data_IF_696402964394
#
_entry.id   IF_696402964394
#
_cell.length_a   1.000
_cell.length_b   1.000
_cell.length_c   1.000
_cell.angle_alpha   90.00
_cell.angle_beta   90.00
_cell.angle_gamma   90.00
#
_symmetry.space_group_name_H-M   'P 1'
#
loop_
_entity.id
_entity.type
_entity.pdbx_description
1 polymer ?
#
# COMPACT_ATOMS: atom_id res chain seq x y z
N UNK A 1 6.07 6.93 7.88
CA UNK A 1 6.43 8.19 8.90
C UNK A 1 7.59 9.33 8.27
N UNK A 2 6.77 10.12 8.04
CA UNK A 2 7.37 11.64 8.55
C UNK A 2 7.91 12.33 9.85
N UNK A 3 9.02 12.49 10.28
CA UNK A 3 9.03 13.51 11.22
C UNK A 3 10.28 14.94 11.27
N UNK A 4 10.34 15.69 11.60
CA UNK A 4 11.05 16.97 11.68
C UNK A 4 10.63 17.63 12.59
N UNK A 5 11.20 18.47 12.97
CA UNK A 5 11.96 19.37 13.93
C UNK A 5 12.65 20.93 12.65
N UNK A 6 11.72 22.26 13.76
CA UNK A 6 12.46 23.01 13.25
C UNK A 6 13.43 23.56 14.61
N UNK A 7 14.28 24.85 14.42
CA UNK A 7 15.57 25.43 15.64
C UNK A 7 13.85 26.55 15.63
N UNK A 8 13.62 27.45 14.90
CA UNK A 8 12.75 29.00 14.98
C UNK A 8 11.80 28.73 14.18
N UNK A 9 10.43 29.56 14.47
CA UNK A 9 9.66 29.69 13.75
C UNK A 9 8.85 30.86 14.07
N UNK A 10 9.17 31.94 13.04
CA UNK A 10 8.77 33.61 13.20
C UNK A 10 7.98 33.41 11.75
N UNK A 11 6.60 33.67 12.02
CA UNK A 11 5.88 34.39 11.01
C UNK A 11 5.20 33.53 10.39
N UNK A 12 5.47 32.23 10.88
CA UNK A 12 5.06 30.60 10.54
C UNK A 12 4.12 30.56 10.30
N UNK A 13 3.00 29.50 9.59
CA UNK A 13 1.74 29.55 9.34
C UNK A 13 1.95 27.62 9.72
N UNK A 14 2.87 27.38 9.33
CA UNK A 14 2.79 25.39 9.03
C UNK A 14 3.16 25.05 7.65
N UNK A 15 3.27 23.53 8.08
CA UNK A 15 3.96 22.29 7.12
C UNK A 15 2.87 22.25 6.31
N UNK A 16 2.69 22.18 4.47
CA UNK A 16 2.24 20.90 4.23
C UNK A 16 2.78 19.88 3.92
N UNK A 17 2.15 18.79 3.30
CA UNK A 17 2.77 17.58 2.76
C UNK A 17 2.71 17.62 1.78
N UNK A 18 3.73 17.27 0.75
CA UNK A 18 3.15 16.65 -0.32
C UNK A 18 3.77 15.36 -1.21
N UNK A 19 3.59 14.77 -1.76
CA UNK A 19 3.69 13.61 -2.25
C UNK A 19 3.43 13.29 -3.75
N UNK A 20 4.81 12.51 -3.98
CA UNK A 20 4.46 12.39 -5.47
C UNK A 20 5.06 11.12 -6.19
N UNK A 21 4.59 10.01 -7.36
CA UNK A 21 5.00 8.99 -7.32
C UNK A 21 5.99 9.23 -8.15
N UNK A 22 7.53 8.11 -8.22
CA UNK A 22 8.01 8.00 -9.62
C UNK A 22 8.82 7.19 -9.68
N UNK A 23 9.19 7.15 -10.73
CA UNK A 23 10.06 5.89 -11.31
C UNK A 23 11.37 5.40 -10.48
N UNK A 24 12.05 6.32 -10.41
CA UNK A 24 13.25 6.49 -9.08
C UNK A 24 13.35 7.20 -7.92
N UNK A 25 14.29 6.95 -6.89
CA UNK A 25 14.07 7.61 -5.99
C UNK A 25 15.20 9.19 -5.66
N UNK A 26 15.01 9.79 -7.49
CA UNK A 26 15.70 10.45 -8.14
C UNK A 26 14.40 11.43 -8.41
N UNK A 27 13.90 12.81 -7.40
CA UNK A 27 13.03 13.37 -8.06
C UNK A 27 13.40 14.40 -7.70
N UNK A 28 13.00 16.16 -7.86
CA UNK A 28 13.90 17.31 -8.08
C UNK A 28 13.39 17.66 -6.20
N UNK A 29 14.33 18.82 -6.40
CA UNK A 29 14.15 19.43 -5.47
C UNK A 29 12.39 20.10 -5.00
N UNK A 30 11.86 20.32 -5.80
CA UNK A 30 10.38 20.78 -5.40
C UNK A 30 9.44 19.51 -6.15
N UNK A 31 8.51 19.26 -5.96
CA UNK A 31 7.44 18.74 -6.48
C UNK A 31 6.90 19.16 -7.90
N UNK A 32 6.58 18.32 -8.51
CA UNK A 32 6.15 19.15 -10.16
C UNK A 32 4.74 18.83 -10.40
N UNK A 33 3.55 18.68 -11.10
CA UNK A 33 2.24 19.25 -11.06
C UNK A 33 1.15 18.05 -10.80
N UNK A 34 2.27 16.45 -11.10
CA UNK A 34 1.72 15.53 -10.66
C UNK A 34 1.58 15.20 -9.29
N UNK A 35 2.19 16.13 -8.04
CA UNK A 35 2.38 15.57 -6.84
C UNK A 35 1.23 16.31 -6.11
N UNK A 36 0.75 15.82 -5.20
CA UNK A 36 -0.74 15.47 -4.67
C UNK A 36 -0.45 16.28 -2.92
N UNK A 37 -1.30 17.16 -2.56
CA UNK A 37 -0.77 17.84 -0.88
C UNK A 37 -1.76 17.01 -0.43
N UNK A 38 -1.07 16.00 0.68
CA UNK A 38 -1.69 15.34 1.61
C UNK A 38 -2.48 15.82 2.63
N UNK A 39 -2.61 17.46 2.98
CA UNK A 39 -2.88 18.32 4.34
C UNK A 39 -3.57 19.13 3.67
N UNK A 40 -5.12 19.33 4.09
CA UNK A 40 -5.79 20.00 3.77
C UNK A 40 -5.78 21.35 4.58
N UNK A 41 -4.94 21.57 5.96
CA UNK A 41 -4.35 22.67 6.52
C UNK A 41 -3.41 22.33 7.02
N UNK A 42 -2.38 23.65 6.95
CA UNK A 42 -0.65 23.35 7.85
C UNK A 42 -0.84 22.54 8.94
N UNK A 43 0.10 21.53 8.99
CA UNK A 43 0.28 20.71 10.35
C UNK A 43 1.15 22.07 10.87
N UNK A 44 0.63 22.31 12.54
CA UNK A 44 1.38 23.28 13.42
C UNK A 44 2.15 22.35 14.11
N UNK A 45 2.69 22.84 15.19
CA UNK A 45 3.37 21.75 15.95
C UNK A 45 3.59 23.07 17.79
N UNK A 46 3.53 23.61 18.88
CA UNK A 46 3.63 23.96 19.48
C UNK A 46 5.45 24.16 20.31
N UNK A 47 6.01 22.85 20.01
CA UNK A 47 7.57 22.85 20.49
C UNK A 47 8.13 22.36 19.35
N UNK A 48 8.00 22.75 17.88
CA UNK A 48 8.51 22.77 16.98
C UNK A 48 9.09 21.32 16.67
N UNK A 49 8.18 20.04 17.00
CA UNK A 49 8.76 18.89 16.36
C UNK A 49 6.95 18.49 15.99
N UNK A 50 7.29 17.85 14.89
CA UNK A 50 6.18 17.86 13.54
C UNK A 50 6.68 16.43 13.05
N UNK A 51 5.45 15.60 12.95
CA UNK A 51 5.13 14.17 12.35
C UNK A 51 4.14 14.16 11.83
N UNK A 52 3.79 13.45 10.46
CA UNK A 52 2.97 12.80 9.27
C UNK A 52 3.62 11.20 9.27
N UNK A 53 2.05 10.27 8.69
CA UNK A 53 1.77 9.42 8.70
C UNK A 53 0.98 9.30 7.12
N UNK A 54 1.82 9.05 6.08
CA UNK A 54 0.85 8.71 5.03
C UNK A 54 0.61 6.98 5.11
N UNK A 55 -0.63 6.97 5.68
CA UNK A 55 -1.19 5.35 5.91
C UNK A 55 -2.01 4.36 4.23
N UNK A 56 -1.83 5.16 3.43
CA UNK A 56 -2.29 5.31 1.99
C UNK A 56 -1.18 5.44 1.45
N UNK A 57 0.12 5.03 1.61
CA UNK A 57 0.98 5.66 0.71
C UNK A 57 1.11 4.29 -0.37
N UNK A 58 0.93 4.66 -1.16
CA UNK A 58 0.95 4.05 -2.75
C UNK A 58 2.50 3.16 -2.61
N UNK A 59 2.19 2.02 -3.54
CA UNK A 59 4.01 1.34 -3.81
C UNK A 59 4.24 1.87 -4.63
N UNK A 60 5.62 1.91 -4.82
CA UNK A 60 6.31 2.34 -5.54
C UNK A 60 7.49 2.71 -4.78
N UNK A 61 8.25 4.05 -5.92
CA UNK A 61 9.38 4.97 -5.52
C UNK A 61 7.98 6.16 -4.90
N UNK A 62 8.38 6.90 -3.62
CA UNK A 62 6.99 7.66 -3.20
C UNK A 62 8.39 8.70 -2.20
N UNK A 63 8.40 9.90 -3.43
CA UNK A 63 8.56 11.65 -2.83
C UNK A 63 7.70 12.10 -2.09
N UNK A 64 8.26 12.41 -0.69
CA UNK A 64 7.59 13.41 0.22
C UNK A 64 8.30 14.70 0.31
N UNK A 65 8.04 15.67 0.23
CA UNK A 65 7.87 17.28 0.26
C UNK A 65 6.94 17.52 1.28
N UNK A 66 7.87 19.08 2.30
CA UNK A 66 7.53 19.52 3.01
C UNK A 66 7.41 21.14 2.29
N UNK A 67 6.12 21.75 2.38
CA UNK A 67 5.90 23.06 2.16
C UNK A 67 5.80 24.04 3.25
N UNK A 68 6.63 24.80 3.93
CA UNK A 68 6.79 25.46 4.74
C UNK A 68 5.73 26.46 4.32
N UNK A 69 4.93 27.11 5.10
CA UNK A 69 4.11 28.30 4.56
C UNK A 69 4.49 29.27 5.71
N UNK A 70 4.18 30.70 5.17
CA UNK A 70 5.05 32.02 6.02
C UNK A 70 3.32 32.57 5.79
N UNK A 71 3.35 33.73 7.02
CA UNK A 71 1.88 34.02 7.62
C UNK A 71 1.79 35.03 6.25
N UNK A 72 3.04 35.67 5.34
CA UNK A 72 2.60 36.39 4.29
C UNK A 72 2.48 35.80 3.11
N UNK A 73 2.41 34.82 3.08
CA UNK A 73 1.92 33.88 2.10
C UNK A 73 2.98 33.32 0.67
N UNK A 74 4.16 33.56 1.70
CA UNK A 74 5.17 32.81 0.74
C UNK A 74 5.38 31.51 1.44
N UNK A 75 5.84 30.41 0.67
CA UNK A 75 6.23 28.72 0.81
C UNK A 75 7.40 28.60 0.38
N UNK A 76 8.15 27.49 1.33
CA UNK A 76 9.63 27.12 1.06
C UNK A 76 9.03 25.72 0.77
N UNK A 77 9.68 24.70 -0.35
CA UNK A 77 9.84 23.45 -0.04
C UNK A 77 11.32 22.75 0.22
N UNK A 78 10.77 21.73 1.30
CA UNK A 78 12.52 20.62 1.65
C UNK A 78 11.97 19.36 1.43
N UNK A 79 13.20 18.82 0.81
CA UNK A 79 12.91 17.29 0.36
C UNK A 79 13.44 16.94 -0.89
N UNK A 80 13.06 15.80 -1.26
CA UNK A 80 12.28 15.24 -1.62
C UNK A 80 12.95 14.35 -0.56
N UNK A 81 12.15 13.52 0.56
CA UNK A 81 12.37 12.38 1.27
C UNK A 81 12.20 11.01 0.34
N UNK A 82 12.77 10.70 -0.21
CA UNK A 82 12.52 9.60 -1.41
C UNK A 82 12.62 8.05 -0.61
N UNK A 83 11.44 7.18 -0.91
CA UNK A 83 11.53 6.08 -0.29
C UNK A 83 11.48 4.92 -1.18
N UNK A 84 11.41 3.73 -1.08
CA UNK A 84 10.65 2.91 -1.97
C UNK A 84 9.66 1.98 -1.28
N UNK A 85 8.48 2.42 -0.92
CA UNK A 85 7.24 1.74 -0.53
C UNK A 85 7.26 0.43 -0.79
N UNK A 86 7.35 -0.69 -0.65
CA UNK A 86 7.16 -2.34 -0.89
C UNK A 86 5.48 -2.51 -0.60
N UNK A 87 5.09 -2.81 -1.96
CA UNK A 87 3.93 -3.62 -1.18
C UNK A 87 3.79 -4.34 -0.14
N UNK A 88 2.77 -3.93 0.88
CA UNK A 88 2.17 -4.95 2.04
C UNK A 88 2.27 -6.40 1.54
N UNK A 89 3.06 -6.79 2.09
CA UNK A 89 3.16 -9.03 1.47
C UNK A 89 1.99 -9.23 1.57
N UNK A 90 1.40 -10.12 0.48
CA UNK A 90 -0.03 -10.56 0.76
C UNK A 90 0.23 -12.05 2.00
N UNK A 91 -0.29 -11.99 2.64
CA UNK A 91 -0.25 -13.36 3.32
C UNK A 91 -1.00 -13.85 3.57
N UNK A 92 -1.07 -15.89 3.79
CA UNK A 92 -2.48 -16.87 4.11
C UNK A 92 -2.20 -17.26 5.40
N UNK A 93 -2.93 -17.31 6.12
CA UNK A 93 -2.65 -17.98 7.63
C UNK A 93 -4.10 -18.68 7.66
N UNK A 94 -4.04 -20.18 8.33
CA UNK A 94 -2.63 -20.67 8.64
C UNK A 94 -2.09 -21.33 7.14
N UNK A 95 -0.62 -21.51 7.13
CA UNK A 95 -0.22 -21.54 5.97
C UNK A 95 0.72 -22.50 6.17
N UNK A 96 0.52 -23.92 6.66
CA UNK A 96 0.25 -24.76 6.11
C UNK A 96 -1.59 -24.70 6.63
N UNK A 97 -2.61 -24.94 6.26
CA UNK A 97 -4.32 -25.55 6.48
C UNK A 97 -4.55 -26.62 5.56
N UNK A 98 -5.65 -27.45 6.37
CA UNK A 98 -6.61 -28.36 6.39
C UNK A 98 -7.78 -27.89 6.32
N UNK A 99 -8.59 -27.14 6.43
CA UNK A 99 -9.94 -26.48 6.30
C UNK A 99 -10.30 -25.23 5.76
N UNK A 100 -9.47 -24.18 5.91
CA UNK A 100 -9.73 -22.78 5.57
C UNK A 100 -8.19 -22.28 5.47
N UNK A 101 -8.21 -21.18 5.04
CA UNK A 101 -7.01 -20.75 4.70
C UNK A 101 -7.52 -18.91 4.63
N UNK A 102 -7.15 -18.23 5.38
CA UNK A 102 -7.33 -16.66 5.30
C UNK A 102 -6.33 -15.64 4.46
N UNK A 103 -6.70 -14.94 3.47
CA UNK A 103 -5.76 -14.01 2.65
C UNK A 103 -6.06 -12.75 3.15
N UNK A 104 -4.83 -11.87 3.94
CA UNK A 104 -4.80 -10.69 3.33
C UNK A 104 -3.98 -10.36 1.92
N UNK A 105 -4.82 -9.58 1.16
CA UNK A 105 -4.29 -9.08 0.60
C UNK A 105 -4.18 -7.40 0.06
N UNK A 106 -3.27 -6.87 -0.57
CA UNK A 106 -2.99 -5.45 -0.28
C UNK A 106 -4.52 -4.85 -1.17
N UNK A 107 -4.08 -3.65 -0.79
CA UNK A 107 -5.17 -2.64 -1.02
C UNK A 107 -5.33 -2.38 -2.37
N UNK A 108 -6.38 -1.96 -2.98
CA UNK A 108 -6.41 -2.12 -4.20
C UNK A 108 -6.41 -3.74 -5.34
N UNK A 109 -6.61 -4.67 -4.69
CA UNK A 109 -6.24 -5.76 -5.01
C UNK A 109 -7.76 -5.73 -5.80
N UNK A 110 -7.49 -6.15 -7.46
CA UNK A 110 -8.57 -6.43 -8.25
C UNK A 110 -9.17 -7.89 -8.60
N UNK A 111 -10.40 -7.77 -8.76
CA UNK A 111 -10.99 -8.74 -8.77
C UNK A 111 -11.24 -9.62 -9.93
N UNK A 112 -11.22 -11.03 -10.17
CA UNK A 112 -11.46 -12.10 -9.53
C UNK A 112 -9.79 -12.59 -8.72
N UNK A 113 -9.92 -12.53 -7.87
CA UNK A 113 -8.97 -13.19 -6.96
C UNK A 113 -8.76 -14.72 -7.40
N UNK A 114 -7.83 -15.68 -8.15
CA UNK A 114 -7.72 -16.74 -8.54
C UNK A 114 -6.84 -17.68 -7.17
N UNK A 115 -7.63 -19.12 -7.01
CA UNK A 115 -6.62 -20.10 -6.86
C UNK A 115 -6.21 -21.02 -7.83
N UNK A 116 -5.14 -21.36 -8.03
CA UNK A 116 -4.57 -21.80 -9.20
C UNK A 116 -4.10 -23.25 -8.38
N UNK A 117 -4.03 -24.37 -9.09
CA UNK A 117 -3.04 -25.45 -9.00
C UNK A 117 -1.63 -25.08 -9.58
N UNK A 118 -0.89 -25.86 -8.86
CA UNK A 118 0.85 -26.39 -9.59
C UNK A 118 0.86 -26.19 -11.30
N UNK A 119 -0.09 -26.87 -11.58
CA UNK A 119 -0.28 -26.14 -13.33
C UNK A 119 -0.81 -24.87 -14.12
N UNK A 120 -1.21 -24.42 -13.19
CA UNK A 120 -2.32 -22.78 -13.10
C UNK A 120 -3.25 -23.05 -13.54
N UNK A 121 -3.37 -24.03 -13.31
CA UNK A 121 -5.31 -24.22 -13.47
C UNK A 121 -5.82 -23.41 -12.52
N UNK A 122 -6.73 -22.94 -13.12
CA UNK A 122 -7.85 -21.86 -12.29
C UNK A 122 -8.88 -23.17 -11.46
N UNK A 123 -8.69 -23.45 -9.99
CA UNK A 123 -9.28 -24.19 -8.64
C UNK A 123 -10.61 -23.42 -8.71
N UNK A 124 -10.07 -22.17 -8.43
CA UNK A 124 -11.58 -21.51 -7.81
C UNK A 124 -10.97 -19.96 -7.87
N UNK A 125 -12.55 -19.32 -8.06
CA UNK A 125 -12.29 -17.87 -8.11
C UNK A 125 -12.87 -17.20 -6.99
N UNK A 126 -12.55 -16.27 -6.04
CA UNK A 126 -12.69 -15.52 -4.75
C UNK A 126 -13.33 -14.38 -5.16
N UNK A 127 -14.49 -14.16 -4.88
CA UNK A 127 -14.91 -12.43 -4.75
C UNK A 127 -14.50 -11.77 -3.97
N UNK A 128 -14.70 -10.17 -4.09
CA UNK A 128 -14.88 -9.34 -2.93
C UNK A 128 -15.61 -9.18 -1.81
N UNK A 129 -14.57 -9.60 -0.66
CA UNK A 129 -15.39 -9.55 0.43
C UNK A 129 -16.20 -7.94 0.54
N UNK A 130 -17.01 -8.19 1.45
CA UNK A 130 -17.73 -6.58 1.74
C UNK A 130 -16.88 -6.49 2.95
N UNK A 131 -16.46 -4.89 2.76
CA UNK A 131 -15.70 -3.73 3.12
C UNK A 131 -15.19 -4.50 4.81
N UNK A 132 -14.18 -4.51 5.00
CA UNK A 132 -13.22 -5.13 6.24
C UNK A 132 -13.00 -6.39 6.41
N UNK A 133 -13.59 -7.68 5.37
CA UNK A 133 -13.86 -9.05 6.14
C UNK A 133 -12.03 -9.12 4.80
N UNK A 134 -11.64 -10.20 5.04
CA UNK A 134 -10.62 -11.14 4.52
C UNK A 134 -11.32 -11.71 3.48
N UNK A 135 -10.07 -12.08 2.50
CA UNK A 135 -10.56 -12.99 1.23
C UNK A 135 -10.00 -14.64 2.76
N UNK A 136 -11.17 -15.54 2.28
CA UNK A 136 -11.06 -16.94 2.59
C UNK A 136 -10.92 -17.92 1.72
N UNK A 137 -10.28 -19.41 1.76
CA UNK A 137 -10.87 -19.84 0.68
C UNK A 137 -10.52 -21.47 2.03
N UNK A 138 -11.82 -22.20 1.71
CA UNK A 138 -12.51 -23.46 2.59
C UNK A 138 -11.22 -24.78 1.78
N UNK A 139 -10.70 -24.82 0.93
CA UNK A 139 -10.13 -25.66 0.20
C UNK A 139 -10.65 -26.68 -0.79
N UNK A 140 -11.84 -25.84 -1.47
CA UNK A 140 -13.09 -26.35 -2.59
C UNK A 140 -12.40 -25.76 -3.83
N UNK A 141 -13.03 -26.54 -5.10
CA UNK A 141 -12.99 -25.92 -5.89
C UNK A 141 -14.40 -25.74 -6.32
N UNK A 142 -14.65 -24.51 -7.79
CA UNK A 142 -15.84 -24.24 -8.12
C UNK A 142 -16.98 -24.70 -7.96
N UNK A 143 -16.70 -26.48 -8.19
CA UNK A 143 -17.90 -27.38 -7.86
C UNK A 143 -18.57 -27.56 -6.34
N UNK A 144 -17.81 -26.79 -5.12
CA UNK A 144 -17.76 -26.97 -3.66
C UNK A 144 -17.00 -29.04 -3.79
N UNK A 145 -15.96 -28.89 -4.20
CA UNK A 145 -15.60 -30.48 -3.70
C UNK A 145 -14.43 -29.92 -3.48
N UNK A 146 -13.69 -30.77 -2.56
CA UNK A 146 -12.68 -30.49 -1.61
C UNK A 146 -11.44 -30.97 -2.78
N UNK A 147 -10.62 -29.93 -2.69
CA UNK A 147 -9.12 -30.33 -3.36
C UNK A 147 -8.32 -31.32 -2.79
N UNK A 148 -7.55 -32.07 -3.43
CA UNK A 148 -6.28 -32.93 -2.83
C UNK A 148 -5.49 -31.92 -1.60
N UNK A 149 -4.71 -32.39 -0.76
CA UNK A 149 -3.43 -32.07 -0.22
C UNK A 149 -2.33 -31.81 -1.42
N UNK A 150 -1.63 -30.16 -1.36
CA UNK A 150 -1.26 -30.07 -2.29
C UNK A 150 -0.47 -28.85 -2.45
N UNK A 151 0.09 -28.11 -3.24
CA UNK A 151 0.47 -26.71 -2.91
C UNK A 151 -0.36 -25.48 -4.13
N UNK A 152 -1.11 -24.73 -4.05
CA UNK A 152 -1.79 -23.83 -4.17
C UNK A 152 -1.14 -22.61 -4.57
N UNK A 153 -1.30 -22.03 -5.73
CA UNK A 153 -1.52 -20.44 -5.33
C UNK A 153 -2.33 -19.57 -5.66
N UNK A 154 -2.27 -18.34 -4.76
CA UNK A 154 -3.82 -17.35 -4.90
C UNK A 154 -2.33 -16.29 -6.04
N UNK A 155 -3.47 -15.53 -7.31
CA UNK A 155 -3.21 -14.84 -7.96
C UNK A 155 -3.65 -13.72 -7.86
N UNK A 156 -3.31 -12.78 -7.68
CA UNK A 156 -4.56 -11.50 -8.07
C UNK A 156 -3.57 -10.29 -9.33
N UNK A 157 -4.34 -9.36 -9.31
CA UNK A 157 -3.89 -8.12 -9.97
C UNK A 157 -4.00 -7.05 -9.17
N UNK A 158 -3.20 -6.43 -9.20
CA UNK A 158 -3.28 -4.57 -8.40
C UNK A 158 -3.77 -3.91 -9.82
N UNK A 159 -4.08 -2.57 -9.18
CA UNK A 159 -4.69 -1.43 -9.61
C UNK A 159 -3.96 -0.08 -10.07
N UNK A 160 -2.12 -0.73 -10.16
CA UNK A 160 -1.20 -0.19 -9.45
C UNK A 160 -0.38 0.53 -10.78
N UNK A 161 -1.43 0.14 -12.28
CA UNK A 161 -0.88 0.34 -13.30
C UNK A 161 0.64 -0.27 -14.37
N UNK A 162 1.10 -0.63 -13.14
CA UNK A 162 2.07 -1.83 -13.07
C UNK A 162 1.78 -3.03 -13.74
N UNK A 163 1.87 -4.04 -14.15
CA UNK A 163 1.94 -5.64 -14.30
C UNK A 163 2.15 -6.31 -13.17
N UNK A 164 2.08 -5.60 -12.12
CA UNK A 164 2.65 -6.42 -10.92
C UNK A 164 1.74 -7.60 -9.96
N UNK A 165 1.62 -8.52 -10.13
CA UNK A 165 0.82 -9.61 -9.68
C UNK A 165 1.46 -10.10 -8.54
N UNK A 166 0.33 -9.97 -7.44
CA UNK A 166 0.46 -10.97 -6.25
C UNK A 166 0.77 -12.36 -6.58
N UNK A 167 1.72 -13.48 -5.92
CA UNK A 167 1.35 -14.77 -5.76
C UNK A 167 1.17 -14.93 -4.55
N UNK A 168 0.72 -15.96 -3.81
CA UNK A 168 1.10 -16.61 -2.85
C UNK A 168 1.06 -18.23 -2.99
N UNK A 169 1.96 -17.97 -2.31
CA UNK A 169 1.88 -20.25 -2.24
C UNK A 169 1.51 -20.58 -0.81
N UNK A 170 0.14 -21.44 -1.03
CA UNK A 170 -0.51 -21.85 -0.06
C UNK A 170 -0.10 -23.63 0.18
N UNK A 171 0.09 -24.20 1.30
CA UNK A 171 0.56 -25.71 1.55
C UNK A 171 -1.23 -26.50 1.83
N UNK A 172 -2.24 -27.20 1.15
CA UNK A 172 -2.94 -27.65 1.92
C UNK A 172 -2.37 -29.11 2.76
N UNK A 173 -2.81 -29.38 3.54
CA UNK A 173 -2.34 -30.67 4.28
C UNK A 173 -3.84 -31.28 4.58
N UNK A 174 -3.65 -32.73 5.22
CA UNK A 174 -5.25 -33.25 5.50
C UNK A 174 -5.27 -33.02 7.00
#
# INVERSE_FOLDING_TARGET
HLAWQTSSELDFSGFHIWRQLGESADVGARPDATAERLTVAPITSPNGTYSYLDAAAPSGFVGYWLEAVDRNGTSEFFGPRSLRVHEKDATAWPNPFQSTVELRLPNGTQTPVRILDVTGRVVRELATPVEGASWSWDGRDASGREVPAGIYFVRTRLDTGRSSGTEIKLLRVR
#
